data_IF_577833706190
#
_entry.id   IF_577833706190
#
_cell.length_a   1.000
_cell.length_b   1.000
_cell.length_c   1.000
_cell.angle_alpha   90.00
_cell.angle_beta   90.00
_cell.angle_gamma   90.00
#
_symmetry.space_group_name_H-M   'P 1'
#
loop_
_entity.id
_entity.type
_entity.pdbx_description
1 polymer ?
#
# COMPACT_ATOMS: atom_id res chain seq x y z
N UNK A 1 29.96 24.98 -14.39
CA UNK A 1 30.70 23.70 -13.27
C UNK A 1 29.92 23.76 -11.75
N UNK A 2 28.49 23.07 -12.32
CA UNK A 2 27.85 22.78 -11.04
C UNK A 2 27.07 21.65 -10.82
N UNK A 3 27.68 20.43 -10.55
CA UNK A 3 27.61 19.31 -9.89
C UNK A 3 25.84 19.02 -10.49
N UNK A 4 25.42 17.86 -11.27
CA UNK A 4 24.30 17.30 -10.94
C UNK A 4 24.53 16.51 -9.80
N UNK A 5 23.26 16.56 -9.13
CA UNK A 5 22.84 15.89 -7.93
C UNK A 5 21.90 14.75 -8.62
N UNK A 6 22.92 13.62 -8.43
CA UNK A 6 22.28 12.34 -8.67
C UNK A 6 21.58 12.05 -6.97
N UNK A 7 20.64 12.29 -6.66
CA UNK A 7 19.34 11.68 -5.60
C UNK A 7 19.68 10.26 -5.89
N UNK A 8 20.46 9.14 -4.98
CA UNK A 8 20.65 7.90 -5.13
C UNK A 8 19.21 7.37 -4.28
N UNK A 9 18.13 7.48 -4.78
CA UNK A 9 16.68 6.99 -4.53
C UNK A 9 17.01 5.35 -4.71
N UNK A 10 16.98 4.59 -3.40
CA UNK A 10 17.07 3.38 -3.96
C UNK A 10 14.91 2.90 -3.38
N UNK A 11 14.58 1.87 -4.35
CA UNK A 11 12.81 1.35 -3.95
C UNK A 11 13.19 0.49 -3.55
N UNK A 12 12.07 -0.09 -2.77
CA UNK A 12 11.52 -0.98 -2.17
C UNK A 12 10.15 -1.28 -2.61
N UNK A 13 10.03 -3.03 -3.34
CA UNK A 13 8.84 -2.89 -4.00
C UNK A 13 8.09 -4.09 -3.37
N UNK A 14 7.25 -3.84 -3.01
CA UNK A 14 6.31 -5.21 -1.91
C UNK A 14 5.26 -5.59 -2.64
N UNK A 15 5.12 -6.18 -3.42
CA UNK A 15 3.77 -7.22 -3.65
C UNK A 15 3.27 -7.85 -2.51
N UNK A 16 2.14 -7.67 -2.09
CA UNK A 16 0.88 -8.73 -1.43
C UNK A 16 0.14 -9.12 -2.48
N UNK A 17 0.20 -10.64 -2.10
CA UNK A 17 -0.39 -11.74 -3.38
C UNK A 17 -1.83 -11.62 -2.58
N UNK A 18 -2.50 -12.12 -3.56
CA UNK A 18 -4.04 -12.04 -3.25
C UNK A 18 -4.78 -11.03 -2.55
N UNK A 19 -4.08 -9.52 -1.97
CA UNK A 19 -4.54 -9.04 -1.12
C UNK A 19 -6.06 -8.29 -1.15
N UNK A 20 -6.41 -7.77 -2.23
CA UNK A 20 -7.84 -7.17 -2.78
C UNK A 20 -9.00 -9.03 -2.70
N UNK A 21 -9.92 -8.23 -1.52
CA UNK A 21 -11.16 -9.05 -1.63
C UNK A 21 -12.19 -8.20 -1.27
N UNK A 22 -13.74 -8.68 -1.28
CA UNK A 22 -14.84 -8.24 -0.99
C UNK A 22 -14.92 -8.27 0.57
N UNK A 23 -15.98 -6.96 0.71
CA UNK A 23 -16.66 -7.43 1.90
C UNK A 23 -17.31 -8.31 2.24
N UNK A 24 -17.31 -8.81 3.56
CA UNK A 24 -17.95 -9.83 4.36
C UNK A 24 -18.80 -9.65 5.72
N UNK A 25 -19.86 -10.30 5.81
CA UNK A 25 -20.39 -9.63 6.83
C UNK A 25 -20.14 -10.36 8.29
N UNK A 26 -18.90 -11.51 8.00
CA UNK A 26 -18.06 -11.60 9.42
C UNK A 26 -17.27 -10.52 9.95
N UNK A 27 -17.18 -9.55 9.00
CA UNK A 27 -16.16 -8.62 9.30
C UNK A 27 -16.82 -7.22 9.30
N UNK A 28 -18.15 -7.42 9.54
CA UNK A 28 -18.79 -5.86 9.88
C UNK A 28 -19.01 -5.69 8.61
N UNK A 29 -19.26 -5.96 7.47
CA UNK A 29 -18.88 -5.57 6.31
C UNK A 29 -17.80 -4.84 5.88
N UNK A 30 -16.49 -5.14 6.30
CA UNK A 30 -15.37 -5.06 5.31
C UNK A 30 -14.57 -5.79 4.51
N UNK A 31 -13.48 -5.39 4.15
CA UNK A 31 -12.54 -6.70 3.58
C UNK A 31 -11.72 -7.10 4.60
N UNK A 32 -10.98 -7.89 4.65
CA UNK A 32 -10.06 -8.25 5.44
C UNK A 32 -8.88 -7.90 5.63
N UNK A 33 -8.21 -6.87 4.36
CA UNK A 33 -7.11 -6.02 4.96
C UNK A 33 -7.79 -4.99 5.60
N UNK A 34 -8.76 -4.41 5.31
CA UNK A 34 -9.84 -3.14 6.51
C UNK A 34 -9.86 -3.43 7.92
N UNK A 35 -10.47 -4.82 8.30
CA UNK A 35 -10.61 -5.57 9.25
C UNK A 35 -9.43 -5.82 10.08
N UNK A 36 -8.43 -6.36 9.44
CA UNK A 36 -6.35 -6.47 10.04
C UNK A 36 -6.18 -5.40 10.55
N UNK A 37 -5.32 -5.67 11.91
CA UNK A 37 -4.94 -4.88 12.28
C UNK A 37 -3.29 -4.52 11.87
N UNK A 38 -3.21 -3.36 11.05
CA UNK A 38 -2.16 -3.15 10.25
C UNK A 38 -1.42 -1.47 10.62
N UNK A 39 -0.50 -1.48 11.37
CA UNK A 39 -0.44 0.01 12.00
C UNK A 39 1.24 0.46 11.00
N UNK A 40 1.79 -0.73 10.37
CA UNK A 40 2.76 -0.33 9.84
C UNK A 40 2.17 -0.07 8.43
N UNK A 41 0.79 -0.44 7.59
CA UNK A 41 0.62 0.18 6.58
C UNK A 41 0.14 0.66 6.53
N UNK A 42 -0.85 1.21 7.41
CA UNK A 42 -1.50 2.56 7.65
C UNK A 42 -0.61 3.68 8.09
N UNK A 43 0.08 3.54 8.95
CA UNK A 43 1.51 4.56 8.77
C UNK A 43 2.02 5.15 7.36
N UNK A 44 2.18 4.20 6.22
CA UNK A 44 2.75 4.59 4.45
C UNK A 44 1.89 4.83 4.31
N UNK A 45 0.72 4.21 4.42
CA UNK A 45 -0.82 5.13 3.42
C UNK A 45 -0.89 6.53 3.84
N UNK A 46 -0.85 7.04 5.44
CA UNK A 46 -1.33 8.04 5.84
C UNK A 46 0.00 9.38 5.43
N UNK A 47 0.90 8.74 5.31
CA UNK A 47 2.22 9.60 4.86
C UNK A 47 2.92 9.71 3.24
N UNK A 48 1.68 9.31 2.46
CA UNK A 48 2.05 8.76 1.28
C UNK A 48 0.92 8.82 0.25
N UNK A 49 1.41 8.48 -1.00
CA UNK A 49 -0.08 8.44 -1.38
C UNK A 49 -0.83 7.33 -1.84
N UNK A 50 -1.75 7.18 -2.32
CA UNK A 50 -2.83 6.34 -2.37
C UNK A 50 -3.62 5.59 -3.62
N UNK A 51 -3.75 4.88 -4.23
CA UNK A 51 -4.40 4.70 -5.48
C UNK A 51 -5.08 3.33 -5.54
N UNK A 52 -5.56 2.74 -6.83
CA UNK A 52 -5.98 1.44 -7.33
C UNK A 52 -4.93 0.88 -8.77
N UNK A 53 -4.66 -0.05 -8.99
CA UNK A 53 -4.23 -0.58 -10.01
C UNK A 53 -5.10 -1.89 -10.39
N UNK A 54 -5.54 -1.20 -11.67
CA UNK A 54 -6.61 -2.50 -12.13
C UNK A 54 -5.69 -3.28 -13.05
N UNK A 55 -5.20 -5.10 -12.49
CA UNK A 55 -4.34 -5.29 -13.20
C UNK A 55 -5.39 -6.17 -14.71
N UNK A 56 -5.00 -6.92 -15.35
CA UNK A 56 -5.54 -7.62 -16.46
C UNK A 56 -5.97 -8.90 -16.32
#
# INVERSE_FOLDING_TARGET
MSSQLSSNIRIVYVLLDGVGDLPHHSLNDLTPLEAAYTPCMDSLTRNGCMGQVISV
#
